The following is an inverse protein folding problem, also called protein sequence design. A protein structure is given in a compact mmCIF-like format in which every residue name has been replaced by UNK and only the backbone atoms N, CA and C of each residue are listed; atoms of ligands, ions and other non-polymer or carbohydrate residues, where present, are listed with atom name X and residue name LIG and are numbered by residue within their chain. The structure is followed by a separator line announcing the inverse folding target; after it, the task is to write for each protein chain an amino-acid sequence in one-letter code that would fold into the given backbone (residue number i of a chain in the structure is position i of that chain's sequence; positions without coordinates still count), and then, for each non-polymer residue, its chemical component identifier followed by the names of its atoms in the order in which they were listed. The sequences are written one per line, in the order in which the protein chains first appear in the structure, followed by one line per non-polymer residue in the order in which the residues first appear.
data_IF_479128847619
#
_entry.id   IF_479128847619
#
_cell.length_a   1.000
_cell.length_b   1.000
_cell.length_c   1.000
_cell.angle_alpha   90.00
_cell.angle_beta   90.00
_cell.angle_gamma   90.00
#
_symmetry.space_group_name_H-M   'P 1'
#
loop_
_entity.id
_entity.type
_entity.pdbx_description
1 polymer ?
#
# COMPACT_ATOMS: atom_id res chain seq x y z
N UNK A 1 -2.58 41.62 34.17
CA UNK A 1 -1.69 41.28 32.15
C UNK A 1 -2.68 39.71 31.92
N UNK A 2 -2.71 39.61 31.11
CA UNK A 2 -3.99 38.43 30.13
C UNK A 2 -2.94 37.65 30.15
N UNK A 3 -3.83 36.47 30.83
CA UNK A 3 -4.26 35.04 30.65
C UNK A 3 -4.51 34.72 28.80
N UNK A 4 -3.56 34.01 27.96
CA UNK A 4 -4.00 33.75 26.91
C UNK A 4 -4.49 32.60 26.77
N UNK A 5 -5.60 32.11 27.22
CA UNK A 5 -5.98 30.83 26.61
C UNK A 5 -5.97 30.71 25.28
N UNK A 6 -5.41 29.65 24.65
CA UNK A 6 -5.47 29.31 23.48
C UNK A 6 -5.95 28.23 22.66
N UNK A 7 -7.48 28.01 22.89
CA UNK A 7 -8.20 27.44 22.24
C UNK A 7 -8.18 27.63 20.82
N UNK A 8 -8.46 26.29 19.75
CA UNK A 8 -8.80 26.28 18.23
C UNK A 8 -8.09 25.57 17.67
N UNK A 9 -7.89 25.14 16.09
CA UNK A 9 -8.64 23.83 16.20
C UNK A 9 -7.77 22.51 15.82
N UNK A 10 -8.10 21.64 15.83
CA UNK A 10 -7.88 20.68 15.04
C UNK A 10 -6.35 19.92 14.40
N UNK A 11 -5.48 19.13 15.38
CA UNK A 11 -4.96 17.53 14.31
C UNK A 11 -4.34 18.12 13.04
N UNK A 12 -2.86 18.42 12.87
CA UNK A 12 -2.09 18.15 12.19
C UNK A 12 -1.77 16.86 11.87
N UNK A 13 -2.39 16.72 10.46
CA UNK A 13 -1.86 15.34 9.85
C UNK A 13 -1.05 15.34 9.10
N UNK A 14 0.00 15.35 9.58
CA UNK A 14 1.55 14.50 9.15
C UNK A 14 0.65 13.15 8.39
N UNK A 15 0.61 13.24 7.86
CA UNK A 15 0.54 11.82 6.64
C UNK A 15 1.60 11.15 6.10
N UNK A 16 1.96 10.57 7.35
CA UNK A 16 3.70 9.82 6.91
C UNK A 16 2.97 8.25 6.66
N UNK A 17 3.17 7.44 6.04
CA UNK A 17 2.68 6.72 5.24
C UNK A 17 3.57 5.82 4.72
N UNK A 18 3.47 4.64 5.42
CA UNK A 18 4.40 3.29 4.79
C UNK A 18 3.03 2.81 4.42
N UNK A 19 3.59 1.99 3.14
CA UNK A 19 2.29 0.94 2.68
C UNK A 19 2.97 -0.11 2.16
N UNK A 20 2.11 -1.89 2.91
CA UNK A 20 1.90 -2.59 2.12
C UNK A 20 0.46 -3.15 1.76
N UNK A 21 0.80 -3.20 0.39
CA UNK A 21 -0.50 -4.10 -0.40
C UNK A 21 -0.72 -5.35 -0.44
N UNK A 22 -1.56 -6.08 -0.29
CA UNK A 22 -1.98 -7.46 -0.21
C UNK A 22 -2.84 -8.00 -1.04
N UNK A 23 -2.66 -8.98 -1.87
CA UNK A 23 -3.01 -9.47 -3.17
C UNK A 23 -3.30 -10.71 -3.02
N UNK A 24 -3.85 -10.86 -4.21
CA UNK A 24 -3.74 -12.57 -4.80
C UNK A 24 -2.73 -12.83 -6.31
N UNK A 25 -2.43 -13.98 -6.16
CA UNK A 25 -2.47 -14.65 -7.57
C UNK A 25 -3.03 -15.42 -7.67
N UNK A 26 -3.44 -15.28 -8.97
CA UNK A 26 -5.20 -15.72 -9.48
C UNK A 26 -3.72 -17.09 -10.23
N UNK A 27 -3.05 -17.59 -9.75
CA UNK A 27 -2.27 -18.90 -10.24
C UNK A 27 -2.72 -20.15 -10.14
N UNK A 28 -3.70 -20.45 -11.69
CA UNK A 28 -4.57 -21.47 -12.08
C UNK A 28 -3.40 -22.62 -12.06
N UNK A 29 -3.67 -23.25 -10.89
CA UNK A 29 -3.15 -24.67 -10.58
C UNK A 29 -4.62 -25.44 -10.43
N UNK A 30 -5.34 -26.07 -11.74
CA UNK A 30 -5.46 -26.72 -11.65
C UNK A 30 -5.24 -27.80 -13.20
N UNK A 31 -4.59 -28.38 -13.13
CA UNK A 31 -4.13 -29.18 -14.35
C UNK A 31 -3.24 -30.03 -13.45
N UNK A 32 -3.32 -31.79 -12.89
CA UNK A 32 -2.77 -32.79 -12.47
C UNK A 32 -3.62 -33.53 -12.49
N UNK A 33 -3.34 -34.93 -13.72
CA UNK A 33 -3.29 -36.32 -13.47
C UNK A 33 -4.76 -37.08 -14.22
N UNK A 34 -3.99 -37.16 -15.77
CA UNK A 34 -4.77 -38.11 -16.50
C UNK A 34 -6.34 -38.46 -16.26
N UNK A 35 -7.12 -38.27 -16.52
CA UNK A 35 -8.28 -37.98 -16.54
C UNK A 35 -9.80 -37.31 -18.22
N UNK A 36 -8.41 -36.65 -18.51
CA UNK A 36 -8.84 -35.67 -19.05
C UNK A 36 -9.35 -35.47 -20.46
N UNK A 37 -9.65 -36.65 -21.45
CA UNK A 37 -10.38 -36.81 -22.54
C UNK A 37 -12.00 -36.64 -22.14
N UNK A 38 -12.29 -37.16 -20.87
CA UNK A 38 -14.23 -37.07 -21.13
C UNK A 38 -14.85 -36.32 -20.46
N UNK A 39 -13.47 -35.35 -19.62
CA UNK A 39 -14.52 -34.07 -18.72
C UNK A 39 -14.22 -32.83 -19.73
N UNK A 40 -13.52 -32.87 -20.83
CA UNK A 40 -13.26 -31.70 -21.45
C UNK A 40 -14.50 -31.81 -22.70
N UNK A 41 -15.26 -32.64 -22.94
CA UNK A 41 -16.68 -32.55 -23.61
C UNK A 41 -17.67 -31.95 -22.77
N UNK A 42 -18.06 -32.40 -21.42
CA UNK A 42 -18.45 -31.30 -20.71
C UNK A 42 -18.73 -30.25 -19.60
N UNK A 43 -17.11 -30.12 -20.11
CA UNK A 43 -16.66 -28.65 -19.47
C UNK A 43 -16.74 -27.71 -20.80
N UNK A 44 -16.96 -27.83 -21.47
CA UNK A 44 -17.25 -26.93 -22.81
C UNK A 44 -18.27 -26.05 -23.15
N UNK A 45 -19.61 -26.77 -21.96
CA UNK A 45 -20.95 -26.06 -21.73
C UNK A 45 -21.03 -25.31 -20.37
N UNK A 46 -19.76 -26.20 -19.19
CA UNK A 46 -19.55 -25.18 -18.16
C UNK A 46 -18.72 -23.85 -18.00
N UNK A 47 -19.14 -22.64 -18.77
CA UNK A 47 -18.10 -21.26 -17.91
C UNK A 47 -17.75 -21.87 -16.36
N UNK A 48 -16.46 -21.72 -16.85
CA UNK A 48 -15.92 -21.85 -15.04
C UNK A 48 -15.34 -20.99 -15.14
N UNK A 49 -16.25 -20.07 -14.12
CA UNK A 49 -16.34 -19.42 -13.36
C UNK A 49 -15.44 -19.28 -12.51
N UNK A 50 -14.28 -19.22 -12.44
CA UNK A 50 -13.18 -18.67 -11.39
C UNK A 50 -13.85 -17.90 -10.48
N UNK A 51 -14.42 -17.91 -9.22
CA UNK A 51 -14.49 -17.14 -8.16
C UNK A 51 -13.25 -16.54 -7.66
N UNK A 52 -13.62 -15.43 -7.59
CA UNK A 52 -12.21 -14.72 -6.42
C UNK A 52 -11.84 -15.25 -5.18
N UNK A 53 -11.67 -16.15 -4.38
CA UNK A 53 -11.41 -16.25 -3.30
C UNK A 53 -10.38 -15.47 -2.29
N UNK A 54 -11.27 -14.31 -2.00
CA UNK A 54 -10.26 -13.33 -1.34
C UNK A 54 -10.44 -13.25 0.29
N UNK A 55 -10.91 -14.28 0.74
CA UNK A 55 -10.42 -15.18 2.43
C UNK A 55 -8.88 -15.59 2.45
N UNK A 56 -8.68 -15.67 1.07
CA UNK A 56 -7.08 -16.29 1.22
C UNK A 56 -6.00 -15.39 0.43
N UNK A 57 -6.41 -14.19 -0.37
CA UNK A 57 -5.71 -13.04 -0.76
C UNK A 57 -5.00 -12.46 0.16
N UNK A 58 -4.09 -13.12 1.31
CA UNK A 58 -3.50 -12.13 2.66
C UNK A 58 -1.45 -12.03 2.19
N UNK A 59 -1.12 -12.09 0.66
CA UNK A 59 0.31 -12.48 0.42
C UNK A 59 0.78 -11.11 0.07
N UNK A 60 1.86 -10.77 0.73
CA UNK A 60 2.33 -9.14 0.53
C UNK A 60 2.15 -8.86 -0.89
N UNK A 61 2.08 -7.57 -1.27
CA UNK A 61 3.26 -7.36 -2.83
C UNK A 61 4.38 -7.28 -3.40
N UNK A 62 4.88 -6.88 -1.66
CA UNK A 62 6.57 -6.84 -1.79
C UNK A 62 6.89 -5.63 -1.39
N UNK A 63 5.81 -4.68 -0.77
CA UNK A 63 6.45 -3.23 -0.51
C UNK A 63 7.69 -3.42 0.60
N UNK A 64 7.67 -4.24 1.58
CA UNK A 64 8.41 -4.51 2.68
C UNK A 64 10.04 -5.43 2.29
N UNK A 65 9.99 -5.92 1.32
CA UNK A 65 10.53 -7.18 0.08
C UNK A 65 11.00 -6.36 -0.60
N UNK A 66 11.11 -5.85 -0.90
CA UNK A 66 11.35 -4.96 -2.81
C UNK A 66 11.33 -5.88 -3.33
N UNK A 67 10.30 -6.45 -3.66
CA UNK A 67 9.38 -7.03 -5.10
C UNK A 67 9.00 -6.24 -5.52
N UNK A 68 8.48 -5.19 -5.07
CA UNK A 68 8.19 -3.65 -5.37
C UNK A 68 9.41 -2.67 -5.69
N UNK A 69 10.20 -2.51 -6.77
CA UNK A 69 11.30 -2.06 -6.43
C UNK A 69 10.85 0.07 -6.75
N UNK A 70 12.09 0.44 -6.50
CA UNK A 70 12.02 1.93 -5.78
C UNK A 70 11.15 2.89 -6.82
N UNK A 71 11.79 2.15 -8.31
CA UNK A 71 11.50 3.16 -9.45
C UNK A 71 9.76 2.95 -9.40
N UNK A 72 9.08 2.26 -9.11
CA UNK A 72 7.81 1.92 -9.22
C UNK A 72 6.93 2.34 -7.63
N UNK A 73 7.68 3.70 -7.26
CA UNK A 73 7.19 4.50 -6.07
C UNK A 73 7.68 5.67 -5.94
N UNK A 74 6.29 6.34 -6.29
CA UNK A 74 6.03 8.10 -6.39
C UNK A 74 5.27 8.43 -5.79
N UNK A 75 5.53 9.93 -5.94
CA UNK A 75 4.69 10.93 -5.12
C UNK A 75 3.96 12.18 -5.76
N UNK A 76 2.83 12.39 -5.60
CA UNK A 76 2.72 13.86 -5.95
C UNK A 76 3.73 14.93 -5.54
N UNK A 77 4.46 14.95 -4.47
CA UNK A 77 5.56 15.63 -3.70
C UNK A 77 6.36 15.23 -2.87
N UNK A 78 7.16 15.93 -2.81
CA UNK A 78 8.48 15.39 -1.38
C UNK A 78 8.81 16.14 -0.59
N UNK A 79 8.62 16.78 0.56
CA UNK A 79 9.73 17.26 1.39
C UNK A 79 11.45 17.40 0.62
N UNK A 80 11.93 16.61 0.96
CA UNK A 80 13.15 16.26 1.01
C UNK A 80 13.05 14.93 0.26
N UNK A 81 13.70 14.42 -1.14
CA UNK A 81 13.82 13.29 -1.87
C UNK A 81 14.94 12.58 -1.48
N UNK A 82 15.84 13.28 -0.67
CA UNK A 82 16.84 12.54 -0.74
C UNK A 82 16.73 11.92 1.06
N UNK A 83 16.12 12.18 2.18
CA UNK A 83 16.12 12.16 3.02
C UNK A 83 14.49 11.19 3.12
N UNK A 84 13.40 11.68 2.79
CA UNK A 84 11.93 11.44 2.96
C UNK A 84 11.35 11.77 1.90
N UNK A 85 12.08 11.18 0.27
CA UNK A 85 11.21 10.87 -0.78
C UNK A 85 10.16 9.27 -0.51
N UNK A 86 9.83 8.91 -1.42
CA UNK A 86 8.43 8.13 -2.09
C UNK A 86 9.28 6.74 -1.55
N UNK A 87 10.24 6.55 -1.87
CA UNK A 87 10.71 5.13 -2.15
C UNK A 87 11.39 4.90 -0.59
N UNK A 88 11.13 5.72 -0.03
CA UNK A 88 11.46 5.36 1.26
C UNK A 88 10.02 4.96 2.57
N UNK A 89 9.03 5.21 1.47
CA UNK A 89 7.68 4.82 2.32
C UNK A 89 7.43 3.03 2.36
N UNK A 90 8.10 2.49 2.70
CA UNK A 90 8.46 0.98 2.58
C UNK A 90 7.86 0.26 4.45
N UNK A 91 7.31 -0.19 4.36
CA UNK A 91 6.81 -0.66 6.05
C UNK A 91 7.77 -1.26 6.51
N UNK A 92 8.54 -1.26 7.42
CA UNK A 92 9.37 -1.52 8.87
C UNK A 92 10.70 -1.70 7.68
N UNK A 93 10.99 -0.41 7.36
CA UNK A 93 12.25 0.35 7.09
C UNK A 93 12.70 1.53 7.33
N UNK A 94 13.67 1.78 8.47
CA UNK A 94 13.90 3.09 8.96
C UNK A 94 14.95 3.59 7.88
N UNK A 95 15.56 3.38 6.59
CA UNK A 95 16.66 3.93 6.07
C UNK A 95 16.28 5.27 5.54
N UNK A 96 17.30 6.25 6.17
CA UNK A 96 16.90 7.94 5.71
C UNK A 96 15.69 8.40 7.04
N UNK A 97 15.15 9.03 6.51
CA UNK A 97 13.74 9.49 7.11
C UNK A 97 13.36 8.31 7.31
N UNK A 98 13.43 7.20 6.78
CA UNK A 98 12.11 5.56 6.99
C UNK A 98 10.12 5.96 6.69
N UNK A 99 10.19 6.76 5.46
CA UNK A 99 9.01 7.29 5.03
C UNK A 99 8.82 8.33 4.31
N UNK A 100 7.82 8.48 3.66
CA UNK A 100 7.49 9.67 2.91
C UNK A 100 6.64 10.71 3.59
N UNK A 101 7.61 11.67 3.11
CA UNK A 101 6.53 13.23 3.68
C UNK A 101 6.33 14.05 2.40
N UNK A 102 4.92 14.22 2.13
CA UNK A 102 4.68 15.58 1.49
C UNK A 102 5.48 16.62 1.77
N UNK A 103 5.34 17.55 -0.08
CA UNK A 103 6.57 19.04 0.14
C UNK A 103 5.25 19.85 1.05
N UNK A 104 4.29 20.14 1.08
CA UNK A 104 3.07 20.51 1.92
C UNK A 104 2.57 19.81 3.05
N UNK A 105 2.07 20.57 3.95
CA UNK A 105 1.13 20.06 5.15
C UNK A 105 0.00 20.00 4.46
N UNK A 106 -1.02 18.98 4.85
CA UNK A 106 -2.15 18.42 4.42
C UNK A 106 -3.23 19.06 5.17
N UNK A 107 -3.83 20.25 4.36
CA UNK A 107 -4.96 21.32 4.97
C UNK A 107 -5.82 21.10 3.50
N UNK A 108 -7.27 21.59 4.12
CA UNK A 108 -8.86 21.46 3.44
C UNK A 108 -8.33 21.55 1.81
N UNK A 109 -7.70 22.27 1.43
CA UNK A 109 -6.95 22.81 0.12
C UNK A 109 -5.79 21.56 -0.29
N UNK A 110 -4.91 20.94 -0.15
CA UNK A 110 -3.97 20.61 -0.37
C UNK A 110 -4.00 19.00 -0.48
N UNK A 111 -3.69 18.63 -1.77
CA UNK A 111 -3.87 16.95 -1.54
C UNK A 111 -2.60 16.52 -2.33
N UNK A 112 -2.19 15.67 -1.51
CA UNK A 112 -1.36 14.84 -2.18
C UNK A 112 -1.24 13.68 -1.88
N UNK A 113 -0.17 12.72 -2.59
CA UNK A 113 -0.54 11.25 -2.71
C UNK A 113 0.81 10.36 -2.67
N UNK A 114 0.99 8.96 -2.50
CA UNK A 114 1.58 8.18 -2.81
C UNK A 114 1.18 7.46 -3.75
N UNK A 115 2.16 7.18 -5.18
CA UNK A 115 1.49 6.29 -6.19
C UNK A 115 2.31 5.70 -6.30
N UNK A 116 1.83 3.87 -6.36
CA UNK A 116 2.46 2.89 -6.54
C UNK A 116 2.37 1.90 -7.50
N UNK A 117 2.96 1.73 -8.55
CA UNK A 117 2.63 1.13 -9.50
C UNK A 117 3.26 -0.46 -9.34
N UNK A 118 2.07 -1.47 -9.84
CA UNK A 118 2.15 -2.83 -9.66
C UNK A 118 2.51 -3.39 -10.56
N UNK A 119 2.79 -3.06 -12.16
CA UNK A 119 3.23 -3.33 -13.16
C UNK A 119 1.94 -4.62 -14.07
N UNK A 120 1.38 -4.84 -13.02
CA UNK A 120 -0.06 -5.99 -13.71
C UNK A 120 -1.14 -5.72 -12.59
N UNK A 121 -2.26 -5.83 -13.74
CA UNK A 121 -3.45 -5.89 -12.76
C UNK A 121 -3.36 -6.86 -11.61
N UNK A 122 -3.67 -5.97 -10.14
CA UNK A 122 -3.74 -6.66 -9.12
C UNK A 122 -4.83 -6.15 -8.27
N UNK A 123 -5.61 -7.61 -7.47
CA UNK A 123 -6.40 -7.09 -6.56
C UNK A 123 -6.37 -7.06 -5.16
N UNK A 124 -5.95 -5.59 -4.40
CA UNK A 124 -5.89 -4.96 -2.79
C UNK A 124 -6.63 -6.04 -2.37
N UNK A 125 -6.64 -6.00 -1.11
CA UNK A 125 -7.37 -6.90 -0.22
C UNK A 125 -7.31 -6.14 1.17
N UNK A 126 -5.98 -5.80 1.24
CA UNK A 126 -5.79 -5.13 2.33
C UNK A 126 -4.50 -4.00 2.25
N UNK A 127 -4.77 -3.45 2.78
CA UNK A 127 -3.34 -2.05 3.42
C UNK A 127 -2.65 -2.03 4.59
N UNK A 128 -1.28 -2.52 4.87
CA UNK A 128 -0.87 -2.07 6.12
C UNK A 128 -0.13 -0.54 6.03
N UNK A 129 -0.36 0.07 7.21
CA UNK A 129 0.36 1.28 7.55
C UNK A 129 1.08 1.33 8.53
N UNK A 130 2.05 2.66 8.39
CA UNK A 130 3.04 2.50 9.53
C UNK A 130 3.39 4.14 9.38
N UNK A 131 3.57 5.00 10.19
CA UNK A 131 4.03 6.31 10.81
C UNK A 131 5.73 6.04 11.01
N UNK A 132 6.17 7.44 10.89
CA UNK A 132 7.83 7.69 11.63
C UNK A 132 7.93 7.27 12.55
N UNK A 133 8.65 6.75 13.28
CA UNK A 133 9.22 6.60 14.56
C UNK A 133 9.72 8.31 14.66
N UNK A 134 9.34 9.16 15.36
CA UNK A 134 9.74 10.93 15.63
C UNK A 134 9.62 10.70 17.02
N UNK A 135 10.60 10.76 17.75
CA UNK A 135 10.70 11.54 19.25
C UNK A 135 9.37 11.07 20.24
N UNK A 136 8.53 10.25 20.24
CA UNK A 136 7.11 10.59 20.65
C UNK A 136 6.10 11.05 20.00
N UNK A 137 6.16 11.45 18.73
CA UNK A 137 5.09 11.82 17.69
C UNK A 137 4.53 10.97 16.95
N UNK A 138 3.63 10.36 17.48
CA UNK A 138 3.29 8.94 16.72
C UNK A 138 1.98 9.78 16.08
N UNK A 139 1.79 9.53 14.53
CA UNK A 139 0.83 9.85 13.62
C UNK A 139 -0.43 8.27 14.04
N UNK A 140 -1.54 8.64 14.72
CA UNK A 140 -2.17 7.68 14.37
C UNK A 140 -2.59 6.87 13.43
N UNK A 141 -2.50 5.77 12.78
CA UNK A 141 -2.92 5.15 11.84
C UNK A 141 -4.90 4.18 12.23
N UNK A 142 -4.73 4.78 10.88
CA UNK A 142 -6.62 4.46 10.90
C UNK A 142 -6.49 2.65 10.60
#
# INVERSE_FOLDING_TARGET
MKNSELDGPRRTLYGLLHFDLKYCTSDAKCLKSLGLLVILLTISLFHSAHGLDLGNCISPLGMHSYEIPDKAITASSSYDKASVGPENARIRHEKKGGAWCPRRQIEENIYEYLQIDLGKLKVITKVETQGRFGNGQVSRQF
#
